data_IF_017891487360
#
_entry.id   IF_017891487360
#
_cell.length_a   1.000
_cell.length_b   1.000
_cell.length_c   1.000
_cell.angle_alpha   90.00
_cell.angle_beta   90.00
_cell.angle_gamma   90.00
#
_symmetry.space_group_name_H-M   'P 1'
#
loop_
_entity.id
_entity.type
_entity.pdbx_description
1 polymer ?
#
# COMPACT_ATOMS: atom_id res chain seq x y z
N UNK A 1 4.25 -18.12 -14.17
CA UNK A 1 4.08 -19.02 -12.79
C UNK A 1 3.36 -17.86 -11.58
N UNK A 2 3.16 -18.46 -10.71
CA UNK A 2 2.54 -18.13 -9.62
C UNK A 2 3.05 -16.72 -8.97
N UNK A 3 4.51 -16.66 -9.08
CA UNK A 3 5.29 -15.66 -8.05
C UNK A 3 5.19 -14.17 -9.05
N UNK A 4 5.38 -14.38 -10.23
CA UNK A 4 4.95 -13.53 -11.29
C UNK A 4 3.80 -12.79 -11.48
N UNK A 5 2.82 -13.75 -10.95
CA UNK A 5 1.57 -13.43 -10.68
C UNK A 5 0.78 -12.57 -9.74
N UNK A 6 1.61 -12.72 -8.83
CA UNK A 6 1.21 -12.33 -7.60
C UNK A 6 2.44 -11.20 -7.16
N UNK A 7 3.48 -10.98 -7.49
CA UNK A 7 4.06 -10.08 -7.86
C UNK A 7 3.60 -8.61 -8.80
N UNK A 8 2.77 -9.01 -9.98
CA UNK A 8 1.84 -8.26 -10.47
C UNK A 8 1.00 -7.62 -10.25
N UNK A 9 0.08 -8.77 -9.15
CA UNK A 9 -1.03 -8.11 -8.41
C UNK A 9 -0.43 -7.41 -7.37
N UNK A 10 0.82 -7.62 -6.55
CA UNK A 10 0.89 -6.59 -5.47
C UNK A 10 1.49 -4.97 -6.67
N UNK A 11 1.98 -5.28 -7.45
CA UNK A 11 2.18 -4.29 -8.47
C UNK A 11 1.26 -3.28 -8.71
N UNK A 12 -0.09 -3.77 -9.08
CA UNK A 12 -1.12 -3.46 -9.65
C UNK A 12 -2.09 -2.55 -8.53
N UNK A 13 -1.74 -3.30 -7.69
CA UNK A 13 -2.43 -2.47 -5.94
C UNK A 13 -1.60 -1.63 -5.75
N UNK A 14 -0.41 -1.48 -5.54
CA UNK A 14 0.72 -0.51 -5.04
C UNK A 14 0.48 0.50 -5.56
N UNK A 15 0.01 0.53 -7.58
CA UNK A 15 -0.13 1.54 -8.32
C UNK A 15 -1.32 3.01 -7.95
N UNK A 16 -2.15 1.29 -7.64
CA UNK A 16 -3.54 1.89 -6.78
C UNK A 16 -3.50 2.98 -6.04
N UNK A 17 -2.35 2.01 -5.14
CA UNK A 17 -2.05 3.07 -3.83
C UNK A 17 -2.09 4.73 -4.00
N UNK A 18 -0.95 4.92 -4.88
CA UNK A 18 -0.28 6.13 -5.87
C UNK A 18 -2.02 7.20 -6.09
N UNK A 19 -2.41 6.24 -6.63
CA UNK A 19 -4.00 7.36 -7.06
C UNK A 19 -4.54 7.23 -5.46
N UNK A 20 -5.00 6.53 -4.75
CA UNK A 20 -5.72 6.88 -3.33
C UNK A 20 -4.76 7.78 -2.48
N UNK A 21 -3.96 7.28 -1.99
CA UNK A 21 -3.14 8.60 -0.86
C UNK A 21 -2.99 9.79 -1.64
N UNK A 22 -2.69 9.91 -3.08
CA UNK A 22 -2.81 11.25 -4.03
C UNK A 22 -3.99 12.06 -3.82
N UNK A 23 -4.73 11.05 -3.84
CA UNK A 23 -6.66 11.44 -4.00
C UNK A 23 -6.73 12.06 -2.54
N UNK A 24 -6.28 11.22 -1.55
CA UNK A 24 -6.73 12.00 0.41
C UNK A 24 -5.68 12.67 0.39
N UNK A 25 -4.51 13.04 0.32
CA UNK A 25 -3.95 14.61 0.24
C UNK A 25 -4.61 15.39 -0.17
N UNK A 26 -5.07 15.31 -1.90
CA UNK A 26 -5.77 16.73 -1.87
C UNK A 26 -7.46 16.82 -1.27
N UNK A 27 -7.96 16.01 -0.77
CA UNK A 27 -9.35 16.00 -0.40
C UNK A 27 -9.05 16.45 1.41
N UNK A 28 -8.02 15.93 2.00
CA UNK A 28 -7.94 16.42 3.63
C UNK A 28 -8.04 17.62 3.67
N UNK A 29 -8.87 18.37 4.37
CA UNK A 29 -9.57 20.09 5.18
C UNK A 29 -8.98 19.75 6.48
N UNK A 30 -9.25 20.82 6.69
CA UNK A 30 -9.54 21.28 8.87
C UNK A 30 -8.49 21.25 9.20
N UNK A 31 -7.88 21.34 10.73
CA UNK A 31 -6.74 21.98 11.27
C UNK A 31 -5.20 21.22 10.90
N UNK A 32 -5.54 19.66 11.00
CA UNK A 32 -4.77 18.88 10.37
C UNK A 32 -4.48 18.73 9.06
N UNK A 33 -5.17 19.69 8.48
CA UNK A 33 -4.48 19.66 6.63
C UNK A 33 -3.09 19.34 6.30
N UNK A 34 -2.11 20.08 7.28
CA UNK A 34 -1.19 20.56 6.50
C UNK A 34 -0.27 18.99 6.79
N UNK A 35 -0.32 18.78 8.33
CA UNK A 35 0.32 17.60 8.63
C UNK A 35 0.05 16.37 7.85
N UNK A 36 -0.93 16.23 7.85
CA UNK A 36 -1.97 14.77 7.18
C UNK A 36 -1.61 15.25 5.52
N UNK A 37 -1.89 15.99 4.57
CA UNK A 37 -1.38 15.98 3.49
C UNK A 37 -0.47 15.88 3.35
N UNK A 38 0.89 16.06 4.21
CA UNK A 38 2.34 15.38 3.80
C UNK A 38 1.89 14.64 4.03
N UNK A 39 1.59 13.88 5.00
CA UNK A 39 1.25 12.29 5.84
C UNK A 39 0.90 11.36 4.17
N UNK A 40 -0.09 11.67 3.92
CA UNK A 40 -0.65 11.01 2.72
C UNK A 40 0.83 11.48 1.29
N UNK A 41 1.17 12.24 1.02
CA UNK A 41 1.85 12.38 -0.35
C UNK A 41 2.99 11.74 0.10
N UNK A 42 3.79 11.28 1.29
CA UNK A 42 4.24 10.26 1.18
C UNK A 42 4.48 8.93 1.24
N UNK A 43 3.25 8.66 1.73
CA UNK A 43 2.40 7.02 1.49
C UNK A 43 2.11 7.03 -0.18
N UNK A 44 1.99 8.38 -0.54
CA UNK A 44 1.44 8.02 -2.23
C UNK A 44 3.16 7.40 -2.78
N UNK A 45 4.35 8.12 -2.21
CA UNK A 45 5.98 8.24 -3.19
C UNK A 45 6.24 6.89 -2.66
N UNK A 46 5.94 6.40 -1.26
CA UNK A 46 6.25 4.96 -0.81
C UNK A 46 5.85 3.89 -1.78
N UNK A 47 4.31 3.73 -2.39
CA UNK A 47 3.76 3.23 -2.69
C UNK A 47 4.01 2.92 -4.27
N UNK A 48 4.59 3.78 -4.65
CA UNK A 48 5.09 3.94 -5.56
C UNK A 48 6.88 3.21 -5.86
N UNK A 49 7.52 3.39 -4.95
CA UNK A 49 8.43 2.82 -4.75
C UNK A 49 8.32 1.52 -4.44
N UNK A 50 7.36 0.60 -3.83
CA UNK A 50 6.64 -0.67 -3.78
C UNK A 50 6.41 -1.19 -4.66
N UNK A 51 5.55 -0.63 -5.78
CA UNK A 51 5.30 -0.93 -7.24
C UNK A 51 6.78 -1.03 -8.14
N UNK A 52 7.60 -0.45 -8.15
CA UNK A 52 8.88 -0.66 -8.92
C UNK A 52 9.76 -1.62 -8.22
N UNK A 53 9.96 -1.71 -6.86
CA UNK A 53 10.60 -2.94 -6.45
C UNK A 53 9.88 -4.77 -6.86
N UNK A 54 8.67 -4.44 -6.37
CA UNK A 54 7.85 -5.41 -7.33
C UNK A 54 7.82 -5.64 -8.79
N UNK A 55 7.89 -4.82 -9.57
CA UNK A 55 8.13 -5.16 -11.33
C UNK A 55 9.84 -4.99 -11.28
N UNK A 56 10.57 -5.21 -10.27
CA UNK A 56 12.06 -5.59 -10.71
C UNK A 56 12.06 -6.57 -10.45
N UNK A 57 11.68 -7.46 -9.64
CA UNK A 57 11.57 -8.43 -9.45
C UNK A 57 10.65 -9.35 -10.60
N UNK A 58 9.77 -8.83 -10.82
CA UNK A 58 8.80 -9.66 -12.37
C UNK A 58 9.94 -9.59 -13.19
N UNK A 59 10.65 -8.49 -13.88
CA UNK A 59 11.75 -8.59 -15.09
C UNK A 59 12.46 -9.16 -14.66
N UNK A 60 13.48 -9.43 -13.49
CA UNK A 60 14.44 -10.24 -12.76
C UNK A 60 14.21 -11.54 -13.01
N UNK A 61 12.77 -12.09 -12.97
CA UNK A 61 12.07 -13.54 -13.30
C UNK A 61 11.66 -14.12 -14.61
N UNK A 62 12.28 -12.81 -15.88
CA UNK A 62 11.99 -12.76 -16.92
C UNK A 62 10.60 -12.81 -17.41
N UNK A 63 9.75 -12.52 -16.26
CA UNK A 63 8.21 -11.93 -16.97
C UNK A 63 7.87 -10.57 -17.24
N UNK A 64 6.84 -10.26 -17.19
CA UNK A 64 6.23 -8.83 -18.23
C UNK A 64 5.37 -8.20 -17.16
N UNK A 65 6.46 -7.08 -16.20
CA UNK A 65 5.14 -6.10 -15.25
C UNK A 65 3.54 -5.91 -16.19
N UNK A 66 3.04 -5.74 -15.20
CA UNK A 66 1.30 -5.33 -15.62
C UNK A 66 1.61 -4.16 -16.01
N UNK A 67 1.05 -3.28 -16.88
CA UNK A 67 0.18 -2.02 -16.91
C UNK A 67 -1.25 -1.95 -16.65
N UNK A 68 -1.72 -2.61 -15.24
CA UNK A 68 -2.80 -2.50 -15.03
C UNK A 68 -2.60 -1.44 -13.54
N UNK A 69 -3.60 -0.99 -13.26
CA UNK A 69 -3.91 -0.94 -12.00
C UNK A 69 -5.28 -1.16 -11.38
N UNK A 70 -5.30 -1.61 -9.96
CA UNK A 70 -6.32 -1.90 -9.62
C UNK A 70 -7.43 -1.22 -9.12
N UNK A 71 -8.69 -1.61 -9.42
CA UNK A 71 -9.97 -0.74 -9.41
C UNK A 71 -10.02 -0.17 -8.26
N UNK A 72 -10.13 1.10 -8.50
CA UNK A 72 -10.89 2.09 -7.35
C UNK A 72 -11.87 2.66 -7.46
N UNK A 73 -12.39 2.33 -6.34
CA UNK A 73 -14.47 2.51 -5.95
C UNK A 73 -13.80 4.10 -5.18
N UNK A 74 -14.63 5.01 -5.16
CA UNK A 74 -15.02 6.29 -4.96
C UNK A 74 -16.02 6.38 -4.03
N UNK A 75 -15.54 6.58 -2.60
CA UNK A 75 -16.06 6.85 -1.73
C UNK A 75 -17.35 7.66 -1.35
N UNK A 76 -16.63 8.75 -2.22
CA UNK A 76 -16.89 10.20 -1.76
C UNK A 76 -17.50 10.38 -0.27
N UNK A 77 -16.62 10.09 0.66
CA UNK A 77 -16.40 9.98 2.41
C UNK A 77 -15.21 10.58 2.53
N UNK A 78 -14.74 11.66 2.75
CA UNK A 78 -13.43 12.73 2.94
C UNK A 78 -13.21 13.32 4.09
N UNK A 79 -14.12 13.17 5.44
CA UNK A 79 -13.81 13.37 6.41
C UNK A 79 -12.04 12.79 7.14
N UNK A 80 -11.50 13.55 7.64
CA UNK A 80 -10.39 12.89 8.35
C UNK A 80 -10.74 11.50 8.56
N UNK A 81 -11.54 11.00 9.41
CA UNK A 81 -11.62 9.60 9.87
C UNK A 81 -12.06 8.69 8.24
N UNK A 82 -12.59 9.29 7.92
CA UNK A 82 -13.42 8.14 6.85
C UNK A 82 -11.67 7.85 5.96
N UNK A 83 -10.87 9.14 5.83
CA UNK A 83 -9.61 9.02 4.66
C UNK A 83 -8.51 7.87 5.64
N UNK A 84 -8.56 8.32 6.45
CA UNK A 84 -7.61 7.60 7.70
C UNK A 84 -8.17 5.98 7.51
N UNK A 85 -9.46 5.92 7.86
CA UNK A 85 -10.18 4.28 7.52
C UNK A 85 -9.92 3.38 6.53
N UNK A 86 -10.21 4.56 4.95
CA UNK A 86 -9.85 4.20 3.86
C UNK A 86 -8.58 3.60 3.63
N UNK A 87 -7.04 4.37 4.07
CA UNK A 87 -5.79 3.83 3.79
C UNK A 87 -5.79 3.04 4.98
N UNK A 88 -6.29 2.48 6.31
CA UNK A 88 -6.04 1.36 6.72
C UNK A 88 -6.20 0.06 6.37
N UNK A 89 -7.87 0.40 5.71
CA UNK A 89 -8.38 -0.68 4.87
C UNK A 89 -6.98 -1.18 3.99
N UNK A 90 -6.80 -0.35 2.88
CA UNK A 90 -6.25 -0.43 1.76
C UNK A 90 -4.34 -1.11 2.05
N UNK A 91 -3.98 -0.42 3.30
CA UNK A 91 -2.94 -1.39 3.94
C UNK A 91 -3.20 -2.78 4.35
N UNK A 92 -3.97 -2.98 4.67
CA UNK A 92 -4.44 -4.45 4.99
C UNK A 92 -4.88 -5.19 4.35
N UNK A 93 -4.84 -4.77 3.08
CA UNK A 93 -5.08 -5.67 1.98
C UNK A 93 -3.53 -6.19 1.49
N UNK A 94 -2.70 -4.90 1.19
CA UNK A 94 -1.58 -5.08 0.85
C UNK A 94 -0.94 -6.11 1.38
N UNK A 95 -0.79 -6.00 2.62
CA UNK A 95 -0.23 -7.00 3.54
C UNK A 95 -0.75 -8.67 3.03
N UNK A 96 -2.03 -8.39 3.08
CA UNK A 96 -2.40 -10.16 2.56
C UNK A 96 -1.75 -9.72 1.14
N UNK A 97 -1.74 -9.77 0.33
CA UNK A 97 -0.81 -9.61 -0.81
C UNK A 97 0.27 -10.54 -0.95
N UNK A 98 1.05 -9.62 0.32
CA UNK A 98 2.47 -10.04 0.60
C UNK A 98 2.76 -11.11 1.07
N UNK A 99 1.29 -11.36 2.09
CA UNK A 99 1.68 -13.08 2.76
C UNK A 99 1.60 -14.09 1.77
N UNK A 100 1.04 -13.98 0.70
CA UNK A 100 0.44 -14.53 -0.25
C UNK A 100 1.63 -14.98 -1.17
N UNK A 101 2.16 -13.93 -1.41
CA UNK A 101 3.90 -14.07 -1.56
C UNK A 101 4.65 -14.66 -0.89
N UNK A 102 4.68 -14.58 0.25
CA UNK A 102 5.67 -14.64 1.33
C UNK A 102 5.43 -16.42 1.65
N UNK A 103 4.25 -16.92 1.66
CA UNK A 103 3.42 -18.59 1.45
C UNK A 103 4.08 -18.99 0.22
N UNK A 104 4.35 -18.60 -0.86
CA UNK A 104 4.93 -18.90 -2.30
C UNK A 104 6.41 -19.28 -2.57
N UNK A 105 6.95 -18.27 -1.89
CA UNK A 105 8.66 -18.10 -1.94
C UNK A 105 9.14 -18.89 -0.50
N UNK A 106 8.89 -19.14 0.69
CA UNK A 106 9.31 -19.38 1.71
C UNK A 106 10.11 -20.92 1.78
N UNK A 107 11.30 -20.32 1.74
CA UNK A 107 12.16 -21.93 1.62
C UNK A 107 12.34 -21.69 0.57
N UNK A 108 12.30 -20.77 -0.80
CA UNK A 108 12.98 -21.30 -2.03
C UNK A 108 13.79 -20.20 -2.35
N UNK A 109 13.21 -18.76 -2.14
CA UNK A 109 13.90 -17.44 -2.84
C UNK A 109 14.23 -16.84 -1.05
N UNK A 110 15.74 -16.73 -0.56
CA UNK A 110 15.83 -15.99 0.45
C UNK A 110 15.74 -14.51 -0.03
N UNK A 111 15.98 -13.88 -1.28
CA UNK A 111 15.80 -12.55 -1.69
C UNK A 111 14.58 -12.31 -1.87
N UNK A 112 13.36 -13.31 -2.44
CA UNK A 112 11.81 -12.43 -2.43
C UNK A 112 11.16 -12.94 -1.06
N UNK A 113 11.51 -14.25 -0.34
CA UNK A 113 11.01 -14.08 1.02
C UNK A 113 11.62 -12.90 1.69
N UNK A 114 12.85 -12.25 2.24
CA UNK A 114 12.93 -11.42 2.90
C UNK A 114 12.24 -10.07 2.51
N UNK A 115 12.12 -9.87 0.88
CA UNK A 115 11.73 -8.56 0.24
C UNK A 115 10.00 -8.60 0.69
N UNK A 116 9.42 -9.86 0.93
CA UNK A 116 7.86 -10.12 1.29
C UNK A 116 8.08 -9.72 2.73
N UNK A 117 9.13 -10.09 3.58
CA UNK A 117 8.72 -10.07 4.98
C UNK A 117 9.10 -8.46 4.78
N UNK A 118 9.96 -7.75 4.64
CA UNK A 118 10.10 -6.55 4.46
C UNK A 118 8.76 -5.51 4.38
N UNK A 119 8.05 -6.05 3.10
CA UNK A 119 7.29 -5.22 2.77
C UNK A 119 5.96 -5.58 3.90
N UNK A 120 5.73 -6.52 4.47
CA UNK A 120 4.56 -7.09 5.63
C UNK A 120 4.93 -6.04 7.19
N UNK A 121 6.27 -6.12 7.30
CA UNK A 121 6.95 -5.13 8.40
C UNK A 121 6.61 -3.58 8.23
N UNK A 122 6.61 -3.39 7.14
CA UNK A 122 6.82 -1.79 6.96
C UNK A 122 4.79 -1.40 6.91
N UNK A 123 4.20 -2.18 6.05
CA UNK A 123 2.76 -2.01 6.28
C UNK A 123 2.23 -2.31 7.58
N UNK A 124 2.62 -3.16 8.91
CA UNK A 124 2.10 -3.06 10.02
C UNK A 124 2.21 -1.78 11.02
N UNK A 125 3.68 -1.42 10.08
CA UNK A 125 4.15 -0.40 11.06
C UNK A 125 3.43 0.98 10.87
N UNK A 126 3.11 1.03 9.47
CA UNK A 126 2.23 2.04 8.98
C UNK A 126 0.77 1.86 9.79
N UNK A 127 0.33 0.41 9.80
CA UNK A 127 -1.03 0.66 10.45
C UNK A 127 -1.24 0.90 11.82
N UNK A 128 0.18 0.51 12.56
CA UNK A 128 0.09 1.14 14.09
C UNK A 128 0.35 2.62 13.92
N UNK A 129 0.73 3.47 13.40
CA UNK A 129 1.03 4.65 13.22
C UNK A 129 -0.38 5.81 12.90
N UNK A 130 -1.11 4.97 11.63
CA UNK A 130 -2.68 5.02 11.67
C UNK A 130 -3.59 5.13 12.51
N UNK A 131 -3.09 4.04 13.23
CA UNK A 131 -4.43 3.74 14.26
C UNK A 131 -4.33 4.82 15.99
N UNK A 132 -2.76 5.11 15.72
CA UNK A 132 -2.48 6.30 16.91
C UNK A 132 -2.66 7.56 16.25
N UNK A 133 -3.08 7.91 14.71
CA UNK A 133 -3.35 8.96 14.57
C UNK A 133 -4.75 9.12 14.60
N UNK A 134 -5.93 8.02 15.08
CA UNK A 134 -7.28 7.96 14.52
C UNK A 134 -7.29 8.30 16.32
N UNK A 135 -6.43 7.88 17.51
CA UNK A 135 -7.28 8.54 18.42
C UNK A 135 -7.60 9.62 18.89
N UNK A 136 -7.34 10.73 18.02
CA UNK A 136 -7.44 11.97 18.31
C UNK A 136 -9.13 12.15 17.86
N UNK A 137 -9.57 11.33 16.83
CA UNK A 137 -10.76 10.93 16.34
C UNK A 137 -11.75 10.05 16.57
N UNK A 138 -11.59 9.36 17.88
CA UNK A 138 -12.40 8.18 18.29
C UNK A 138 -13.02 8.43 19.08
N UNK A 139 -13.20 10.05 19.72
CA UNK A 139 -14.30 10.47 20.68
C UNK A 139 -15.14 11.47 19.96
N UNK A 140 -14.67 11.49 18.82
CA UNK A 140 -15.52 12.69 18.17
C UNK A 140 -17.20 12.62 17.87
#
# INVERSE_FOLDING_TARGET
NEVIEILNKIMEYELSGVVRYTHYALMITGRDRLSLAQFFKDQATESLLHAQEAGEIVTGLGGHPSLKIQIIEESNKHSTVDLLNESSEHESKAVGLYKILLDIVKDESIYIEEYARGMIKAEEMHAIEVTKMLKDYAEA
#
